data_IF_887698717750
#
_entry.id   IF_887698717750
#
_cell.length_a   1.000
_cell.length_b   1.000
_cell.length_c   1.000
_cell.angle_alpha   90.00
_cell.angle_beta   90.00
_cell.angle_gamma   90.00
#
_symmetry.space_group_name_H-M   'P 1'
#
loop_
_entity.id
_entity.type
_entity.pdbx_description
1 polymer ?
#
# COMPACT_ATOMS: atom_id res chain seq x y z
N UNK A 1 -2.13 -10.95 1.37
CA UNK A 1 -0.90 -12.15 1.81
C UNK A 1 -0.60 -11.22 2.92
N UNK A 2 0.06 -11.36 3.35
CA UNK A 2 1.09 -11.12 4.15
C UNK A 2 2.22 -11.56 3.80
N UNK A 3 3.24 -11.45 3.32
CA UNK A 3 4.66 -11.81 2.99
C UNK A 3 5.36 -12.05 4.48
N UNK A 4 6.14 -11.12 4.39
CA UNK A 4 7.44 -11.02 5.65
C UNK A 4 7.14 -9.73 6.31
N UNK A 5 7.75 -9.64 7.66
CA UNK A 5 8.38 -8.62 8.09
C UNK A 5 10.01 -8.06 8.10
N UNK A 6 10.15 -6.82 7.28
CA UNK A 6 11.59 -7.01 7.10
C UNK A 6 12.07 -5.58 8.23
N UNK A 7 13.16 -5.84 9.34
CA UNK A 7 12.88 -4.90 10.62
C UNK A 7 11.52 -4.67 11.11
N UNK A 8 11.18 -3.12 11.16
CA UNK A 8 9.74 -2.79 11.43
C UNK A 8 9.13 -2.24 10.22
N UNK A 9 9.20 -3.06 9.11
CA UNK A 9 8.17 -3.00 7.98
C UNK A 9 7.69 -4.29 7.84
N UNK A 10 6.34 -4.02 7.12
CA UNK A 10 5.95 -5.27 7.02
C UNK A 10 5.59 -4.89 5.17
N UNK A 11 5.64 -6.19 4.37
CA UNK A 11 5.23 -6.61 3.20
C UNK A 11 3.88 -7.83 2.96
N UNK A 12 3.39 -6.89 2.16
CA UNK A 12 2.39 -7.64 1.75
C UNK A 12 1.86 -7.67 0.44
N UNK A 13 1.32 -8.39 -0.62
CA UNK A 13 0.34 -8.66 -1.41
C UNK A 13 -0.59 -8.96 -1.99
N UNK A 14 -1.01 -8.13 -2.96
CA UNK A 14 -2.74 -8.82 -3.25
C UNK A 14 -2.74 -9.09 -5.10
N UNK A 15 -3.79 -10.39 -5.64
CA UNK A 15 -3.98 -10.50 -6.69
C UNK A 15 -3.18 -12.08 -6.77
N UNK A 16 -2.44 -12.73 -5.78
CA UNK A 16 -1.63 -13.68 -5.60
C UNK A 16 -1.88 -14.44 -4.24
N UNK A 17 -2.00 -16.09 -3.99
CA UNK A 17 -2.44 -16.96 -5.45
C UNK A 17 -3.45 -17.16 -6.01
N UNK A 18 -4.49 -16.28 -4.90
CA UNK A 18 -5.75 -16.05 -6.13
C UNK A 18 -5.93 -15.11 -6.42
N UNK A 19 -6.28 -14.98 -7.98
CA UNK A 19 -6.67 -13.40 -8.31
C UNK A 19 -8.01 -13.13 -7.84
N UNK A 20 -8.16 -12.35 -7.31
CA UNK A 20 -9.60 -11.79 -6.43
C UNK A 20 -9.93 -10.56 -7.26
N UNK A 21 -11.45 -10.61 -7.34
CA UNK A 21 -11.70 -9.12 -8.07
C UNK A 21 -11.44 -7.99 -7.22
N UNK A 22 -10.69 -6.74 -7.69
CA UNK A 22 -10.81 -5.20 -6.95
C UNK A 22 -9.51 -5.20 -5.84
N UNK A 23 -8.70 -6.37 -6.81
CA UNK A 23 -7.63 -6.65 -5.33
C UNK A 23 -6.61 -5.32 -5.26
N UNK A 24 -6.55 -4.31 -6.09
CA UNK A 24 -5.89 -3.18 -5.84
C UNK A 24 -6.65 -2.39 -4.72
N UNK A 25 -8.62 -2.07 -4.59
CA UNK A 25 -9.12 -1.72 -3.63
C UNK A 25 -8.66 -1.74 -2.47
N UNK A 26 -8.86 -3.55 -2.26
CA UNK A 26 -8.70 -4.39 -1.19
C UNK A 26 -7.11 -3.39 -0.15
N UNK A 27 -5.87 -3.98 -1.45
CA UNK A 27 -4.76 -2.94 -0.55
C UNK A 27 -4.74 -1.48 -0.67
N UNK A 28 -5.55 -0.56 -1.16
CA UNK A 28 -5.69 0.52 -0.75
C UNK A 28 -6.66 0.72 0.31
N UNK A 29 -7.57 -0.05 0.79
CA UNK A 29 -8.51 0.21 1.81
C UNK A 29 -7.50 -0.50 3.33
N UNK A 30 -6.66 -1.76 3.22
CA UNK A 30 -5.75 -2.12 4.10
C UNK A 30 -4.92 -0.85 4.50
N UNK A 31 -4.39 -0.23 3.81
CA UNK A 31 -3.50 0.78 3.76
C UNK A 31 -3.96 1.83 4.75
N UNK A 32 -5.58 2.80 4.05
CA UNK A 32 -6.17 3.82 4.96
C UNK A 32 -6.59 2.59 6.53
N UNK A 33 -6.91 1.66 6.25
CA UNK A 33 -7.15 1.15 7.96
C UNK A 33 -5.57 1.14 8.63
N UNK A 34 -5.13 0.64 7.77
CA UNK A 34 -3.77 0.63 9.06
C UNK A 34 -3.19 2.20 9.39
N UNK A 35 -3.28 3.11 8.47
CA UNK A 35 -3.02 4.65 8.82
C UNK A 35 -4.16 4.98 9.90
N UNK A 36 -5.12 4.80 9.46
CA UNK A 36 -6.47 5.13 11.32
C UNK A 36 -5.67 4.40 12.04
N UNK A 37 -5.80 2.61 11.95
CA UNK A 37 -4.95 2.25 13.35
C UNK A 37 -3.49 2.54 14.21
N UNK A 38 -2.89 3.32 13.22
CA UNK A 38 -1.46 3.72 13.87
C UNK A 38 -2.04 5.09 14.58
N UNK A 39 -3.10 5.58 14.02
CA UNK A 39 -3.33 6.95 14.91
C UNK A 39 -3.98 6.31 16.27
N UNK A 40 -4.83 5.44 16.64
CA UNK A 40 -5.56 4.96 17.64
C UNK A 40 -4.48 4.49 18.45
N UNK A 41 -3.23 3.55 18.11
CA UNK A 41 -2.35 3.33 18.48
C UNK A 41 -1.30 4.11 19.23
N UNK A 42 -0.95 5.08 18.46
CA UNK A 42 0.00 6.42 18.96
C UNK A 42 -1.17 6.96 20.05
N UNK A 43 -2.15 7.48 20.07
CA UNK A 43 -2.65 8.41 21.22
C UNK A 43 -2.43 7.29 22.47
N UNK A 44 -2.90 6.20 22.34
CA UNK A 44 -2.32 5.00 23.28
C UNK A 44 -0.72 5.05 24.29
N UNK A 45 -0.42 4.68 23.05
CA UNK A 45 1.11 4.80 23.15
C UNK A 45 1.43 6.13 24.45
N UNK A 46 0.72 7.54 23.48
CA UNK A 46 1.28 8.89 23.96
C UNK A 46 0.88 8.86 25.61
N UNK A 47 -0.40 8.25 25.76
CA UNK A 47 -0.90 8.57 26.97
C UNK A 47 -0.04 7.70 28.05
N UNK A 48 -0.27 5.96 27.85
CA UNK A 48 0.96 5.67 28.69
C UNK A 48 2.34 5.83 28.59
N UNK A 49 2.96 6.14 27.85
CA UNK A 49 4.64 5.72 27.99
C UNK A 49 4.96 7.39 26.78
N UNK A 50 4.42 7.99 26.61
CA UNK A 50 4.57 9.42 26.02
C UNK A 50 5.43 8.92 24.75
N UNK A 51 5.30 8.07 23.94
CA UNK A 51 5.64 8.13 22.60
C UNK A 51 4.13 8.25 21.60
N UNK A 52 5.17 8.33 20.48
CA UNK A 52 4.33 8.40 19.31
C UNK A 52 4.55 7.22 18.18
N UNK A 53 3.81 6.75 17.05
CA UNK A 53 3.92 5.37 16.25
C UNK A 53 3.57 5.78 15.03
N UNK A 54 3.90 6.29 13.70
CA UNK A 54 3.59 6.19 12.67
C UNK A 54 3.57 5.63 12.01
N UNK A 55 3.55 5.02 10.85
CA UNK A 55 3.74 4.16 9.21
C UNK A 55 3.52 5.31 8.24
N UNK A 56 4.80 5.10 7.06
CA UNK A 56 4.20 5.55 5.79
C UNK A 56 4.25 4.30 5.06
N UNK A 57 2.97 4.06 4.04
CA UNK A 57 3.19 3.38 3.26
C UNK A 57 3.20 3.71 2.06
N UNK A 58 3.49 2.95 1.42
CA UNK A 58 4.10 2.46 -0.22
C UNK A 58 3.39 1.67 -1.04
N UNK A 59 2.24 1.58 -2.23
CA UNK A 59 1.68 0.83 -2.26
C UNK A 59 2.08 0.77 -4.27
N UNK A 60 2.19 -0.15 -4.82
CA UNK A 60 2.59 0.04 -6.43
C UNK A 60 1.93 -1.17 -6.89
N UNK A 61 1.24 -0.91 -8.58
CA UNK A 61 0.53 -2.21 -9.22
C UNK A 61 1.52 -2.44 -10.20
N UNK A 62 1.94 -3.57 -10.27
CA UNK A 62 3.03 -4.08 -11.44
C UNK A 62 3.02 -6.04 -12.20
N UNK A 63 3.76 -6.20 -12.88
CA UNK A 63 3.79 -7.24 -13.00
C UNK A 63 5.37 -7.88 -11.86
N UNK A 64 4.99 -9.14 -11.06
CA UNK A 64 6.25 -9.88 -10.05
C UNK A 64 6.02 -11.36 -10.22
N UNK A 65 6.97 -11.86 -10.23
CA UNK A 65 6.92 -13.14 -10.18
C UNK A 65 6.68 -13.76 -8.51
N UNK A 66 5.25 -14.36 -8.55
CA UNK A 66 5.11 -14.96 -7.01
C UNK A 66 5.46 -16.45 -7.01
N UNK A 67 5.62 -17.11 -5.87
CA UNK A 67 5.99 -18.25 -5.68
C UNK A 67 6.64 -18.64 -4.73
N UNK A 68 6.93 -20.11 -4.17
CA UNK A 68 7.91 -20.41 -3.56
C UNK A 68 9.83 -20.47 -4.18
N UNK A 69 9.84 -19.24 -3.51
CA UNK A 69 11.42 -19.38 -4.02
C UNK A 69 12.21 -19.28 -2.45
N UNK A 70 13.26 -19.91 -2.97
CA UNK A 70 14.29 -20.07 -2.02
C UNK A 70 15.43 -21.35 -2.85
N UNK A 71 16.02 -21.88 -1.74
CA UNK A 71 16.57 -22.73 -1.49
C UNK A 71 15.99 -24.67 -1.19
N UNK A 72 16.14 -25.72 -1.78
CA UNK A 72 15.01 -26.80 -0.56
C UNK A 72 15.17 -26.94 0.34
N UNK A 73 15.99 -26.15 1.67
CA UNK A 73 16.28 -26.33 2.94
C UNK A 73 15.29 -24.80 3.38
N UNK A 74 14.76 -24.04 2.43
CA UNK A 74 13.83 -22.51 2.78
C UNK A 74 13.39 -22.26 1.85
N UNK A 75 12.04 -22.48 2.06
CA UNK A 75 11.47 -21.83 0.96
C UNK A 75 10.44 -20.54 1.53
N UNK A 76 10.15 -19.71 0.52
CA UNK A 76 9.01 -18.91 0.87
C UNK A 76 8.29 -18.53 0.44
N UNK A 77 6.86 -18.43 0.27
CA UNK A 77 6.10 -17.50 -0.41
C UNK A 77 6.09 -16.77 -0.95
N UNK A 78 6.55 -15.78 -1.47
CA UNK A 78 6.85 -14.14 -1.85
C UNK A 78 6.74 -13.72 -3.34
N UNK A 79 6.86 -12.65 -3.19
CA UNK A 79 6.82 -11.72 -4.52
C UNK A 79 8.01 -11.22 -4.58
N UNK A 80 8.57 -11.18 -5.95
CA UNK A 80 10.03 -10.80 -6.29
C UNK A 80 9.66 -10.03 -7.46
N UNK A 81 10.85 -8.75 -7.59
CA UNK A 81 10.91 -8.07 -9.28
C UNK A 81 11.02 -7.22 -8.89
N UNK A 82 11.16 -5.68 -9.53
CA UNK A 82 11.40 -4.59 -9.53
C UNK A 82 9.73 -3.65 -9.12
N UNK A 83 8.45 -4.27 -9.52
CA UNK A 83 7.28 -3.85 -8.95
C UNK A 83 7.65 -3.80 -7.16
N UNK A 84 8.18 -4.83 -6.45
CA UNK A 84 8.51 -4.95 -5.10
C UNK A 84 9.42 -3.66 -4.74
N UNK A 85 10.36 -3.70 -5.19
CA UNK A 85 11.45 -2.87 -5.17
C UNK A 85 10.65 -1.58 -5.15
N UNK A 86 9.87 -1.34 -5.73
CA UNK A 86 9.53 0.01 -6.28
C UNK A 86 8.44 0.60 -5.21
N UNK A 87 7.47 -0.40 -4.41
CA UNK A 87 6.82 -0.30 -3.47
C UNK A 87 7.76 0.11 -2.34
N UNK A 88 8.87 -0.44 -2.21
CA UNK A 88 9.72 -0.38 -0.86
C UNK A 88 10.18 0.67 -0.91
N UNK A 89 10.29 1.40 -2.42
CA UNK A 89 11.09 2.72 -2.37
C UNK A 89 9.82 3.88 -2.18
N UNK A 90 8.32 3.66 -2.41
CA UNK A 90 7.59 4.66 -1.93
C UNK A 90 7.45 4.83 -0.85
N UNK A 91 7.41 2.96 -0.15
CA UNK A 91 7.18 3.14 1.61
C UNK A 91 8.34 4.30 2.29
N UNK A 92 9.74 3.65 1.84
CA UNK A 92 10.99 4.49 2.69
C UNK A 92 10.89 6.29 2.52
N UNK A 93 9.79 6.95 1.38
CA UNK A 93 9.60 8.05 0.63
C UNK A 93 8.41 9.00 1.56
N UNK A 94 7.92 7.69 1.89
CA UNK A 94 6.54 8.12 2.70
C UNK A 94 6.44 8.67 4.09
N UNK A 95 6.17 9.73 4.42
CA UNK A 95 5.97 10.31 5.69
C UNK A 95 5.20 9.42 6.68
N UNK A 96 5.21 8.94 7.79
CA UNK A 96 4.38 8.67 9.11
C UNK A 96 3.27 9.41 8.66
N UNK A 97 1.86 8.45 8.65
CA UNK A 97 0.95 8.65 8.63
C UNK A 97 0.11 8.84 6.97
N UNK A 98 1.17 9.09 5.64
CA UNK A 98 1.06 9.14 4.33
C UNK A 98 1.02 7.52 3.46
N UNK A 99 0.15 7.64 3.09
CA UNK A 99 0.26 6.48 1.84
C UNK A 99 0.64 7.58 0.44
N UNK A 100 1.76 6.55 0.38
CA UNK A 100 2.02 6.64 -1.51
C UNK A 100 1.95 5.75 -2.45
N UNK A 101 1.06 6.61 -3.41
CA UNK A 101 0.45 5.11 -4.70
C UNK A 101 1.70 5.63 -6.05
N UNK A 102 1.78 4.54 -6.49
CA UNK A 102 2.26 4.60 -8.32
C UNK A 102 0.87 5.65 -8.70
N UNK A 103 1.31 5.97 -10.05
CA UNK A 103 0.40 6.19 -10.93
C UNK A 103 -0.55 5.34 -11.26
N UNK A 104 0.03 3.71 -11.72
CA UNK A 104 -0.65 2.34 -11.95
C UNK A 104 -1.84 2.49 -10.92
N UNK A 105 -1.59 2.83 -9.63
CA UNK A 105 -2.88 2.26 -8.43
C UNK A 105 -3.35 3.37 -8.59
N UNK A 106 -3.35 4.85 -9.43
CA UNK A 106 -4.45 5.73 -9.25
C UNK A 106 -5.13 5.34 -10.72
N UNK A 107 -5.06 5.39 -11.48
CA UNK A 107 -5.24 5.00 -12.85
C UNK A 107 -6.37 3.52 -12.62
N UNK A 108 -5.72 2.57 -11.84
CA UNK A 108 -7.00 1.60 -12.02
C UNK A 108 -7.84 1.89 -10.75
N UNK A 109 -6.97 2.29 -9.84
CA UNK A 109 -8.52 3.45 -9.24
C UNK A 109 -9.23 4.34 -9.50
N UNK A 110 -9.35 4.81 -10.76
CA UNK A 110 -10.30 6.44 -11.11
C UNK A 110 -11.07 6.31 -11.31
N UNK A 111 -11.55 7.64 -10.01
CA UNK A 111 -13.00 7.49 -9.84
C UNK A 111 -13.77 7.27 -8.85
N UNK A 112 -12.55 6.70 -7.84
CA UNK A 112 -12.99 5.83 -6.54
C UNK A 112 -12.65 5.98 -5.43
N UNK A 113 -10.88 6.71 -5.93
CA UNK A 113 -10.60 7.66 -4.87
C UNK A 113 -10.06 8.77 -5.31
N UNK A 114 -9.84 9.39 -3.74
CA UNK A 114 -9.20 11.26 -4.03
C UNK A 114 -7.96 10.76 -4.14
N UNK A 115 -6.90 11.36 -4.72
CA UNK A 115 -5.31 10.97 -4.76
C UNK A 115 -4.80 12.60 -4.86
N UNK A 116 -3.37 12.77 -5.14
CA UNK A 116 -3.25 14.35 -5.10
C UNK A 116 -1.41 14.06 -5.42
N UNK A 117 -1.30 14.11 -6.65
CA UNK A 117 0.17 14.75 -7.29
C UNK A 117 1.29 15.23 -6.78
N UNK A 118 2.00 14.74 -6.86
CA UNK A 118 3.55 15.17 -5.73
C UNK A 118 4.20 15.75 -6.94
N UNK A 119 3.99 16.11 -8.18
CA UNK A 119 4.38 16.48 -9.15
C UNK A 119 5.86 16.36 -9.40
N UNK A 120 6.42 15.27 -9.51
CA UNK A 120 7.79 14.69 -9.63
C UNK A 120 8.69 14.85 -8.35
N UNK A 121 8.05 15.80 -7.71
CA UNK A 121 9.09 16.22 -6.42
C UNK A 121 10.00 15.01 -5.43
N UNK A 122 9.65 13.89 -5.79
CA UNK A 122 9.90 12.58 -4.93
C UNK A 122 11.01 11.71 -6.58
N UNK A 123 12.46 11.83 -6.04
CA UNK A 123 13.01 11.53 -7.02
C UNK A 123 13.16 9.77 -6.64
N UNK A 124 12.47 8.51 -7.02
CA UNK A 124 12.52 7.33 -6.11
C UNK A 124 14.38 6.97 -7.05
N UNK A 125 14.95 6.31 -6.50
CA UNK A 125 16.61 5.72 -6.51
C UNK A 125 15.84 4.72 -7.92
N UNK A 126 16.73 4.81 -8.79
CA UNK A 126 16.52 4.14 -9.94
C UNK A 126 15.49 3.79 -10.56
N UNK A 127 14.81 4.72 -11.12
CA UNK A 127 13.58 4.91 -11.72
C UNK A 127 14.10 6.51 -12.00
N UNK A 128 13.49 6.10 -13.80
CA UNK A 128 13.87 7.13 -14.74
C UNK A 128 12.74 8.33 -14.18
N UNK A 129 13.60 10.04 -14.73
CA UNK A 129 12.67 11.00 -14.56
C UNK A 129 11.58 10.64 -14.85
N UNK A 130 10.38 11.25 -14.54
CA UNK A 130 9.27 11.35 -14.76
C UNK A 130 8.27 10.20 -13.72
N UNK A 131 9.02 9.26 -13.22
CA UNK A 131 8.32 8.31 -12.05
C UNK A 131 7.39 9.47 -11.18
N UNK A 132 5.89 9.20 -11.59
CA UNK A 132 4.68 9.69 -10.61
C UNK A 132 4.53 9.26 -9.48
N UNK A 133 4.54 10.00 -8.36
CA UNK A 133 3.69 9.51 -6.89
C UNK A 133 2.91 10.36 -7.21
N UNK A 134 1.98 9.75 -6.08
CA UNK A 134 0.63 10.60 -5.60
C UNK A 134 0.10 10.39 -3.95
N UNK A 135 -0.13 11.11 -3.43
CA UNK A 135 -0.75 10.63 -2.34
C UNK A 135 -1.98 9.66 -2.46
N UNK A 136 -2.76 8.81 -1.52
CA UNK A 136 -4.06 8.49 -1.37
C UNK A 136 -4.36 9.24 -0.04
N UNK A 137 -5.86 9.96 -0.64
CA UNK A 137 -6.16 10.60 0.53
C UNK A 137 -7.56 10.49 1.09
N UNK A 138 -8.23 9.84 -0.15
CA UNK A 138 -9.50 9.18 0.31
C UNK A 138 -10.30 7.62 -0.29
N UNK A 139 -10.87 7.70 -0.07
CA UNK A 139 -11.41 5.93 -0.44
C UNK A 139 -12.42 6.52 -0.90
N UNK A 140 -13.35 7.12 -2.03
CA UNK A 140 -14.93 7.98 -2.31
C UNK A 140 -15.75 6.41 -2.39
N UNK A 141 -16.67 7.09 -1.30
CA UNK A 141 -18.14 5.89 -1.56
C UNK A 141 -18.42 6.14 -2.70
N UNK A 142 -19.30 4.40 -3.18
CA UNK A 142 -19.71 4.65 -4.56
C UNK A 142 -21.30 4.97 -4.40
N UNK A 143 -21.59 6.10 -5.07
CA UNK A 143 -22.41 6.24 -5.49
C UNK A 143 -22.84 5.53 -6.15
N UNK A 144 -24.25 4.55 -5.12
CA UNK A 144 -25.13 3.36 -5.36
C UNK A 144 -25.26 2.03 -4.87
N UNK A 145 -24.64 2.03 -3.98
CA UNK A 145 -24.63 0.54 -3.35
C UNK A 145 -25.54 0.22 -2.12
N UNK A 146 -26.42 1.60 -1.42
CA UNK A 146 -27.72 1.34 -0.85
C UNK A 146 -28.84 1.27 -1.11
N UNK A 147 -29.11 1.02 -2.28
CA UNK A 147 -30.75 0.54 -2.80
C UNK A 147 -31.12 -0.87 -2.61
N UNK A 148 -31.28 -1.77 -1.62
CA UNK A 148 -31.72 -3.32 -1.82
C UNK A 148 -31.44 -4.27 -1.15
N UNK A 149 -31.80 -3.71 0.26
CA UNK A 149 -32.18 -4.44 1.29
C UNK A 149 -33.19 -4.37 2.23
N UNK A 150 -34.01 -3.62 2.17
CA UNK A 150 -35.27 -3.63 2.78
C UNK A 150 -36.89 -4.22 2.01
N UNK A 151 -36.73 -5.72 2.27
CA UNK A 151 -38.31 -6.62 2.28
C UNK A 151 -37.88 -7.62 2.48
#
# INVERSE_FOLDING_TARGET
TLDKFVGDAAMAFWGAPLPGEDYVMHAARAAMDMVEGSRALSEELTERHGRTVSFGIGIHLGEAVVGNIGSPRRMDYTAIGDTVNTAARLEANAPGGTIYISRAVADALEGRIAATSLGGTIRLKGKKEGFEVLTLDEILAVAGADAGNQA
#
